data_IF_016713326840
#
_entry.id   IF_016713326840
#
_cell.length_a   1.000
_cell.length_b   1.000
_cell.length_c   1.000
_cell.angle_alpha   90.00
_cell.angle_beta   90.00
_cell.angle_gamma   90.00
#
_symmetry.space_group_name_H-M   'P 1'
#
loop_
_entity.id
_entity.type
_entity.pdbx_description
1 polymer ?
#
# COMPACT_ATOMS: atom_id res chain seq x y z
N UNK A 1 7.57 -48.24 -1.08
CA UNK A 1 7.34 -47.43 -2.14
C UNK A 1 7.87 -46.07 -2.09
N UNK A 2 8.61 -45.85 -2.47
CA UNK A 2 9.49 -44.81 -2.23
C UNK A 2 8.78 -43.55 -3.38
N UNK A 3 8.34 -42.53 -2.92
CA UNK A 3 7.36 -41.58 -3.76
C UNK A 3 8.21 -40.45 -4.46
N UNK A 4 8.40 -40.82 -5.88
CA UNK A 4 9.15 -39.67 -6.74
C UNK A 4 8.69 -37.81 -6.76
N UNK A 5 9.17 -37.78 -5.68
CA UNK A 5 8.14 -35.80 -4.94
C UNK A 5 9.47 -35.03 -5.15
N UNK A 6 10.85 -35.68 -5.54
CA UNK A 6 12.21 -35.07 -5.59
C UNK A 6 12.42 -34.26 -6.91
N UNK A 7 12.02 -34.49 -8.17
CA UNK A 7 12.77 -33.43 -9.62
C UNK A 7 11.82 -32.95 -9.68
N UNK A 8 10.39 -32.45 -9.52
CA UNK A 8 9.57 -31.25 -9.35
C UNK A 8 9.21 -30.00 -8.48
N UNK A 9 10.16 -30.30 -6.92
CA UNK A 9 10.46 -29.08 -6.18
C UNK A 9 11.72 -28.73 -6.74
N UNK A 10 12.73 -29.37 -6.93
CA UNK A 10 14.15 -28.79 -7.48
C UNK A 10 13.90 -28.05 -8.97
N UNK A 11 13.10 -28.37 -9.83
CA UNK A 11 12.64 -27.46 -10.75
C UNK A 11 11.89 -25.85 -10.45
N UNK A 12 11.15 -26.30 -9.46
CA UNK A 12 10.35 -25.38 -9.03
C UNK A 12 11.21 -24.12 -8.10
N UNK A 13 12.24 -24.62 -7.48
CA UNK A 13 12.99 -23.87 -6.58
C UNK A 13 13.77 -23.08 -7.89
N UNK A 14 14.27 -23.77 -8.78
CA UNK A 14 15.04 -23.09 -9.95
C UNK A 14 14.21 -21.79 -10.67
N UNK A 15 12.96 -22.11 -10.98
CA UNK A 15 12.33 -21.24 -11.20
C UNK A 15 11.95 -19.85 -10.34
N UNK A 16 11.77 -20.20 -9.30
CA UNK A 16 11.71 -19.25 -8.37
C UNK A 16 12.97 -18.84 -8.03
N UNK A 17 14.33 -18.76 -8.30
CA UNK A 17 15.78 -18.74 -8.09
C UNK A 17 15.60 -17.46 -9.78
N UNK A 18 15.01 -17.96 -10.90
CA UNK A 18 15.20 -16.75 -11.79
C UNK A 18 14.38 -15.93 -11.61
N UNK A 19 13.49 -16.08 -11.20
CA UNK A 19 12.73 -15.38 -10.76
C UNK A 19 13.13 -13.98 -10.36
N UNK A 20 13.18 -14.07 -8.80
CA UNK A 20 14.21 -13.12 -7.90
C UNK A 20 15.04 -12.48 -8.19
N UNK A 21 15.95 -13.55 -9.06
CA UNK A 21 17.46 -12.87 -9.40
C UNK A 21 16.82 -11.36 -10.45
N UNK A 22 16.04 -11.90 -11.28
CA UNK A 22 15.38 -10.85 -12.72
C UNK A 22 14.81 -9.97 -11.62
N UNK A 23 13.77 -9.95 -10.39
CA UNK A 23 13.39 -8.82 -10.05
C UNK A 23 13.88 -8.03 -9.52
N UNK A 24 15.02 -8.84 -8.50
CA UNK A 24 16.24 -7.70 -7.85
C UNK A 24 17.06 -6.79 -8.57
N UNK A 25 17.96 -7.97 -9.57
CA UNK A 25 18.21 -6.87 -11.03
C UNK A 25 17.29 -5.56 -11.39
N UNK A 26 16.54 -5.74 -11.83
CA UNK A 26 15.36 -4.74 -12.01
C UNK A 26 15.42 -3.93 -11.27
N UNK A 27 14.94 -3.91 -9.87
CA UNK A 27 15.27 -2.80 -8.68
C UNK A 27 16.49 -2.12 -8.45
N UNK A 28 17.29 -3.23 -8.69
CA UNK A 28 18.98 -2.48 -8.34
C UNK A 28 19.38 -1.33 -9.65
N UNK A 29 18.57 -2.13 -11.04
CA UNK A 29 19.01 -0.72 -11.95
C UNK A 29 18.22 0.39 -11.77
N UNK A 30 17.21 0.51 -11.54
CA UNK A 30 15.74 1.17 -11.03
C UNK A 30 16.46 2.56 -10.22
N UNK A 31 17.00 1.21 -9.40
CA UNK A 31 17.96 2.13 -7.96
C UNK A 31 18.90 2.78 -8.81
N UNK A 32 19.67 2.90 -9.72
CA UNK A 32 21.08 3.83 -10.24
C UNK A 32 20.25 4.75 -10.84
N UNK A 33 19.03 4.80 -10.99
CA UNK A 33 18.86 5.70 -11.33
C UNK A 33 17.80 5.59 -13.27
N UNK A 34 17.79 4.72 -13.88
CA UNK A 34 16.70 4.09 -15.10
C UNK A 34 15.78 4.00 -14.61
N UNK A 35 14.71 4.79 -15.15
CA UNK A 35 13.35 4.93 -15.40
C UNK A 35 13.17 3.55 -15.54
N UNK A 36 11.97 2.82 -14.96
CA UNK A 36 11.55 1.54 -15.65
C UNK A 36 11.09 1.56 -17.05
N UNK A 37 10.33 2.47 -17.44
CA UNK A 37 10.11 2.95 -18.74
C UNK A 37 11.13 2.62 -20.07
N UNK A 38 12.43 3.27 -19.50
CA UNK A 38 13.74 3.40 -20.19
C UNK A 38 14.35 1.92 -20.21
N UNK A 39 13.91 1.11 -18.90
CA UNK A 39 14.56 -0.34 -19.01
C UNK A 39 14.67 -1.59 -20.18
N UNK A 40 15.48 -1.63 -21.08
CA UNK A 40 15.34 -2.48 -21.96
C UNK A 40 15.57 -3.75 -21.58
N UNK A 41 14.58 -4.80 -21.48
CA UNK A 41 14.36 -6.55 -20.97
C UNK A 41 15.91 -7.16 -21.25
N UNK A 42 16.59 -7.02 -22.20
CA UNK A 42 17.72 -7.59 -22.86
C UNK A 42 19.15 -7.16 -21.65
N UNK A 43 18.66 -5.97 -21.20
CA UNK A 43 19.87 -5.19 -20.02
C UNK A 43 19.61 -5.95 -18.70
N UNK A 44 17.92 -6.02 -18.93
CA UNK A 44 17.81 -6.76 -17.35
C UNK A 44 18.12 -7.97 -17.29
N UNK A 45 18.05 -8.74 -18.28
CA UNK A 45 18.90 -10.28 -18.64
C UNK A 45 19.74 -10.32 -18.50
N UNK A 46 20.78 -9.75 -19.06
CA UNK A 46 22.05 -9.84 -19.29
C UNK A 46 22.71 -9.77 -17.88
N UNK A 47 22.10 -8.57 -17.01
CA UNK A 47 22.72 -8.28 -15.86
C UNK A 47 22.37 -9.48 -14.82
N UNK A 48 21.03 -10.04 -14.91
CA UNK A 48 20.63 -11.21 -14.30
C UNK A 48 21.66 -12.56 -14.62
N UNK A 49 22.43 -12.07 -15.91
CA UNK A 49 22.77 -13.66 -16.01
C UNK A 49 21.58 -14.85 -16.39
N UNK A 50 20.86 -14.60 -17.09
CA UNK A 50 19.68 -15.20 -17.53
C UNK A 50 19.63 -15.12 -19.13
N UNK A 51 19.35 -16.16 -20.03
CA UNK A 51 19.11 -16.04 -21.17
C UNK A 51 17.61 -15.05 -21.57
N UNK A 52 17.62 -14.85 -22.97
CA UNK A 52 16.44 -13.43 -23.01
C UNK A 52 15.11 -14.56 -22.92
N UNK A 53 15.01 -15.52 -23.62
CA UNK A 53 14.04 -16.82 -23.63
C UNK A 53 13.71 -17.17 -22.23
N UNK A 54 14.50 -17.30 -21.38
CA UNK A 54 14.08 -17.76 -20.22
C UNK A 54 13.53 -16.41 -19.14
N UNK A 55 13.76 -15.64 -19.61
CA UNK A 55 13.05 -14.00 -19.05
C UNK A 55 11.50 -13.91 -19.52
N UNK A 56 11.48 -14.31 -20.64
CA UNK A 56 10.28 -14.28 -21.08
C UNK A 56 9.76 -15.31 -20.38
N UNK A 57 9.97 -16.62 -20.39
CA UNK A 57 9.08 -17.49 -19.80
C UNK A 57 8.27 -17.23 -17.99
N UNK A 58 9.18 -16.01 -17.57
CA UNK A 58 8.70 -15.80 -16.61
C UNK A 58 8.02 -14.50 -16.34
N UNK A 59 8.12 -13.66 -17.36
CA UNK A 59 7.85 -12.56 -17.67
C UNK A 59 7.54 -11.94 -19.42
N UNK A 60 6.05 -12.60 -19.50
CA UNK A 60 5.95 -12.25 -21.53
C UNK A 60 6.20 -11.31 -21.73
N UNK A 61 6.22 -9.95 -20.84
CA UNK A 61 6.14 -8.56 -21.31
C UNK A 61 6.86 -7.86 -20.30
N UNK A 62 7.31 -6.80 -20.60
CA UNK A 62 7.38 -5.87 -19.61
C UNK A 62 6.40 -4.99 -18.44
N UNK A 63 5.00 -5.45 -18.89
CA UNK A 63 4.40 -4.70 -18.07
C UNK A 63 3.85 -5.98 -16.97
N UNK A 64 3.98 -7.33 -17.27
CA UNK A 64 4.07 -8.54 -16.51
C UNK A 64 5.29 -8.54 -15.47
N UNK A 65 6.35 -8.13 -15.65
CA UNK A 65 7.74 -7.69 -14.72
C UNK A 65 7.25 -6.52 -13.52
N UNK A 66 6.73 -4.92 -14.38
CA UNK A 66 6.33 -4.44 -13.40
C UNK A 66 5.44 -4.72 -12.30
N UNK A 67 4.37 -5.48 -12.67
CA UNK A 67 3.27 -6.23 -11.89
C UNK A 67 4.35 -6.91 -10.89
N UNK A 68 4.74 -7.83 -11.00
CA UNK A 68 5.54 -8.77 -10.08
C UNK A 68 6.62 -8.16 -9.48
N UNK A 69 7.24 -6.49 -9.46
CA UNK A 69 8.01 -5.58 -8.76
C UNK A 69 6.72 -4.76 -7.96
N UNK A 70 5.91 -4.63 -8.55
CA UNK A 70 4.69 -3.90 -8.05
C UNK A 70 4.05 -4.78 -6.75
N UNK A 71 4.38 -6.02 -6.69
CA UNK A 71 3.42 -6.80 -6.21
C UNK A 71 4.16 -6.52 -4.58
N UNK A 72 5.23 -6.76 -4.19
CA UNK A 72 6.20 -6.42 -3.26
C UNK A 72 5.81 -5.01 -2.54
N UNK A 73 5.90 -4.27 -3.33
CA UNK A 73 5.82 -2.70 -2.94
C UNK A 73 4.79 -2.52 -2.63
N UNK A 74 3.64 -3.03 -3.34
CA UNK A 74 2.49 -2.51 -2.73
C UNK A 74 1.56 -3.19 -1.17
N UNK A 75 2.28 -4.46 -1.18
CA UNK A 75 2.06 -5.27 0.18
C UNK A 75 2.55 -4.55 0.99
N UNK A 76 3.83 -4.33 1.04
CA UNK A 76 4.62 -3.24 2.02
C UNK A 76 3.75 -1.84 2.08
N UNK A 77 3.99 -1.25 1.26
CA UNK A 77 2.88 -0.26 1.41
C UNK A 77 1.40 -0.36 2.31
N UNK A 78 0.73 -1.20 2.05
CA UNK A 78 -0.56 -1.26 3.05
C UNK A 78 -0.32 -2.28 3.97
N UNK A 79 0.89 -3.35 4.29
CA UNK A 79 0.96 -3.63 5.36
C UNK A 79 0.22 -3.66 6.18
N UNK A 80 0.97 -2.46 6.96
CA UNK A 80 1.34 -1.66 8.39
C UNK A 80 -0.29 -1.23 8.22
N UNK A 81 -0.77 -0.57 7.82
CA UNK A 81 -2.08 0.30 7.17
C UNK A 81 -3.87 -0.96 7.81
N UNK A 82 -2.74 -2.06 6.85
CA UNK A 82 -4.20 -3.38 6.97
C UNK A 82 -3.88 -3.87 8.25
N UNK A 83 -2.76 -3.78 9.41
CA UNK A 83 -2.45 -4.35 10.88
C UNK A 83 -3.35 -3.60 11.30
N UNK A 84 -3.15 -2.12 11.52
CA UNK A 84 -3.99 -1.19 12.54
C UNK A 84 -5.29 -0.88 12.09
N UNK A 85 -5.87 -1.32 10.92
CA UNK A 85 -7.22 -1.29 10.28
C UNK A 85 -8.31 -2.77 11.30
N UNK A 86 -7.24 -3.70 11.19
CA UNK A 86 -7.95 -4.98 11.83
C UNK A 86 -7.93 -4.95 12.89
N UNK A 87 -7.20 -4.26 13.41
CA UNK A 87 -6.64 -4.14 15.35
C UNK A 87 -7.87 -3.52 15.85
N UNK A 88 -7.86 -3.43 17.36
CA UNK A 88 -9.12 -3.11 18.52
C UNK A 88 -9.17 -1.40 18.48
N UNK A 89 -8.12 -0.88 17.84
CA UNK A 89 -7.35 0.74 18.21
C UNK A 89 -7.55 1.21 19.45
N UNK A 90 -7.08 0.34 20.55
CA UNK A 90 -7.05 0.96 21.73
C UNK A 90 -5.38 2.08 21.76
N UNK A 91 -4.55 1.74 20.71
CA UNK A 91 -3.49 2.61 20.27
C UNK A 91 -4.12 3.89 20.38
N UNK A 92 -5.13 4.07 19.64
CA UNK A 92 -5.90 5.70 19.55
C UNK A 92 -5.25 6.38 18.42
N UNK A 93 -5.01 7.61 18.13
CA UNK A 93 -4.49 8.64 17.13
C UNK A 93 -2.94 7.96 16.88
N UNK A 94 -2.28 7.56 18.78
CA UNK A 94 -0.55 7.00 17.68
C UNK A 94 -0.58 5.91 17.36
N UNK A 95 -1.45 5.23 17.53
CA UNK A 95 -1.72 3.78 16.32
C UNK A 95 -1.44 4.11 15.01
N UNK A 96 -2.02 5.24 14.29
CA UNK A 96 -2.97 5.37 13.42
C UNK A 96 -0.89 6.16 12.71
N UNK A 97 -0.66 7.08 13.74
CA UNK A 97 1.15 7.82 13.22
C UNK A 97 1.85 6.81 13.47
N UNK A 98 2.20 5.43 13.82
CA UNK A 98 2.60 4.92 13.29
C UNK A 98 3.03 4.24 12.63
N UNK A 99 1.38 3.60 11.58
CA UNK A 99 1.11 2.90 10.71
C UNK A 99 1.53 3.92 9.63
N UNK A 100 1.02 5.21 9.58
CA UNK A 100 1.44 6.63 8.33
C UNK A 100 2.72 6.22 8.19
N UNK A 101 3.63 6.31 9.67
CA UNK A 101 5.06 6.38 9.54
C UNK A 101 5.84 5.22 8.56
N UNK A 102 5.10 4.31 8.99
CA UNK A 102 5.86 2.89 8.37
C UNK A 102 5.06 2.79 7.12
N UNK A 103 3.89 3.76 6.12
CA UNK A 103 3.73 3.66 5.29
C UNK A 103 4.64 4.89 3.93
N UNK A 104 4.70 5.74 5.18
CA UNK A 104 5.78 6.67 4.04
C UNK A 104 7.38 6.12 4.07
N UNK A 105 8.09 5.11 4.94
CA UNK A 105 9.11 4.34 4.93
C UNK A 105 8.84 3.11 3.69
N UNK A 106 7.96 2.62 3.83
CA UNK A 106 7.67 1.64 2.71
C UNK A 106 7.71 2.39 1.24
N UNK A 107 6.92 3.53 0.86
CA UNK A 107 6.61 4.00 -0.03
C UNK A 107 8.45 4.71 -0.56
N UNK A 108 9.02 5.32 0.24
CA UNK A 108 10.44 5.69 0.09
C UNK A 108 11.78 4.39 -0.45
N UNK A 109 11.23 3.46 -0.05
CA UNK A 109 11.86 2.01 0.05
C UNK A 109 11.54 1.76 -1.44
N UNK A 110 10.27 1.74 -2.01
CA UNK A 110 9.68 0.93 -3.15
C UNK A 110 9.56 2.21 -3.73
N UNK A 111 9.59 3.42 -4.22
CA UNK A 111 9.58 4.66 -4.87
C UNK A 111 9.53 4.48 -6.11
N UNK A 112 10.64 4.05 -6.74
CA UNK A 112 10.90 4.08 -8.15
C UNK A 112 9.95 2.76 -9.03
N UNK A 113 9.37 1.87 -8.43
CA UNK A 113 8.50 0.73 -8.55
C UNK A 113 7.18 1.45 -8.41
N UNK A 114 6.81 2.07 -7.34
CA UNK A 114 5.74 2.73 -6.95
C UNK A 114 5.25 4.06 -7.91
N UNK A 115 6.17 4.68 -8.48
CA UNK A 115 6.07 5.58 -9.57
C UNK A 115 6.00 4.79 -11.09
N UNK A 116 6.68 3.85 -10.99
CA UNK A 116 6.74 3.55 -12.59
C UNK A 116 4.90 2.81 -12.59
N UNK A 117 4.61 2.34 -12.02
CA UNK A 117 3.38 1.56 -11.15
C UNK A 117 2.77 3.03 -11.96
N UNK A 118 2.28 3.67 -11.51
CA UNK A 118 1.43 5.12 -11.21
C UNK A 118 1.47 5.71 -13.07
N UNK A 119 2.95 5.59 -13.73
CA UNK A 119 3.13 6.15 -14.85
C UNK A 119 2.36 5.12 -15.64
N UNK A 120 2.92 3.78 -15.79
CA UNK A 120 2.10 3.03 -17.04
C UNK A 120 0.73 2.73 -16.55
N UNK A 121 0.41 2.89 -15.61
CA UNK A 121 -1.44 2.67 -15.09
C UNK A 121 -2.15 3.57 -15.97
N UNK A 122 -1.40 4.79 -16.24
CA UNK A 122 -1.74 5.90 -17.41
C UNK A 122 -1.79 5.15 -18.61
N UNK A 123 -1.88 4.35 -19.41
CA UNK A 123 -2.14 3.87 -20.96
C UNK A 123 -1.93 2.90 -20.76
N UNK A 124 -1.82 1.60 -19.97
CA UNK A 124 -1.48 -0.05 -19.77
C UNK A 124 -2.96 -0.21 -18.94
N UNK A 125 -3.40 -0.48 -19.41
CA UNK A 125 -5.44 -0.92 -19.15
C UNK A 125 -4.86 -1.99 -18.02
N UNK A 126 -3.78 -3.26 -18.06
CA UNK A 126 -3.32 -4.31 -17.06
C UNK A 126 -3.11 -3.82 -16.03
N UNK A 127 -2.28 -2.33 -16.04
CA UNK A 127 -1.20 -2.19 -14.79
C UNK A 127 -2.27 -1.40 -14.27
N UNK A 128 -3.11 -0.69 -14.73
CA UNK A 128 -4.04 0.35 -14.44
C UNK A 128 -5.06 -0.70 -13.77
N UNK A 129 -5.36 -1.74 -14.05
CA UNK A 129 -6.60 -2.94 -13.35
C UNK A 129 -6.03 -3.63 -11.71
N UNK A 130 -4.81 -4.16 -12.04
CA UNK A 130 -4.27 -4.17 -10.65
C UNK A 130 -3.84 -3.30 -10.36
N UNK A 131 -3.61 -1.72 -10.49
CA UNK A 131 -3.67 -0.83 -9.08
C UNK A 131 -5.17 -0.67 -8.54
N UNK A 132 -6.28 -0.64 -9.39
CA UNK A 132 -7.24 -0.41 -8.70
C UNK A 132 -7.84 -1.82 -7.89
N UNK A 133 -7.36 -2.74 -8.40
CA UNK A 133 -7.77 -4.21 -7.62
C UNK A 133 -6.92 -4.02 -6.23
N UNK A 134 -6.00 -3.33 -5.83
CA UNK A 134 -4.86 -3.43 -4.63
C UNK A 134 -5.86 -2.01 -3.78
N UNK A 135 -6.26 -1.37 -4.17
CA UNK A 135 -7.03 -0.12 -3.64
C UNK A 135 -8.23 -0.75 -3.42
N UNK A 136 -9.17 -1.39 -3.95
CA UNK A 136 -10.52 -2.19 -3.85
C UNK A 136 -10.20 -3.23 -2.53
N UNK A 137 -9.10 -4.06 -2.56
CA UNK A 137 -8.75 -5.07 -1.44
C UNK A 137 -8.50 -4.17 -0.32
N UNK A 138 -7.65 -2.75 -0.39
CA UNK A 138 -7.35 -2.14 1.13
C UNK A 138 -9.24 -1.27 1.26
N UNK A 139 -9.55 -1.44 0.67
CA UNK A 139 -10.85 -0.32 1.06
C UNK A 139 -11.95 -1.45 1.64
N UNK A 140 -12.01 -2.20 1.42
CA UNK A 140 -12.93 -3.37 1.93
C UNK A 140 -12.28 -3.36 3.27
N UNK A 141 -11.15 -3.99 3.43
CA UNK A 141 -10.43 -3.71 4.95
C UNK A 141 -11.22 -2.14 5.67
N UNK A 142 -11.26 -1.32 5.19
CA UNK A 142 -11.66 0.34 6.16
C UNK A 142 -12.58 0.07 5.79
N UNK A 143 -13.49 -0.21 5.05
CA UNK A 143 -15.15 -0.41 4.81
C UNK A 143 -15.76 -1.15 6.04
N UNK A 144 -15.26 -2.37 5.98
CA UNK A 144 -15.56 -3.34 7.48
C UNK A 144 -14.98 -3.16 8.77
N UNK A 145 -14.16 -2.50 8.65
CA UNK A 145 -13.70 -1.75 10.00
C UNK A 145 -14.40 -0.25 10.37
N UNK A 146 -15.16 0.17 9.78
CA UNK A 146 -15.64 1.35 9.72
C UNK A 146 -17.23 0.77 10.08
N UNK A 147 -17.83 0.18 9.14
CA UNK A 147 -19.39 -0.43 9.34
C UNK A 147 -19.48 -1.21 10.94
N UNK A 148 -18.29 -1.59 11.46
CA UNK A 148 -18.28 -2.82 12.49
C UNK A 148 -18.12 -1.50 13.94
N UNK A 149 -17.62 -0.33 13.52
CA UNK A 149 -17.80 0.85 14.75
C UNK A 149 -18.83 1.56 14.36
N UNK A 150 -19.31 1.45 13.44
CA UNK A 150 -20.66 2.19 12.79
C UNK A 150 -21.98 1.45 14.01
N UNK A 151 -22.00 -0.03 13.97
CA UNK A 151 -22.99 -1.22 14.46
C UNK A 151 -22.58 -1.14 16.13
N UNK A 152 -21.14 -0.79 16.81
CA UNK A 152 -20.85 -0.25 17.91
C UNK A 152 -21.30 0.67 18.22
N UNK A 153 -21.65 2.20 17.89
CA UNK A 153 -22.17 3.06 17.92
C UNK A 153 -21.02 3.91 18.21
N UNK A 154 -19.41 3.56 17.97
CA UNK A 154 -18.34 4.23 18.25
C UNK A 154 -18.16 5.50 17.65
N UNK A 155 -18.74 5.44 15.82
CA UNK A 155 -18.78 6.39 15.08
C UNK A 155 -20.28 6.84 14.77
N UNK A 156 -20.25 8.22 13.79
CA UNK A 156 -21.26 8.68 13.52
C UNK A 156 -22.13 7.50 12.74
N UNK A 157 -23.66 7.66 13.34
CA UNK A 157 -24.57 6.58 12.55
C UNK A 157 -24.88 6.94 11.16
N UNK A 158 -24.52 7.98 10.82
CA UNK A 158 -24.67 8.73 9.46
C UNK A 158 -23.80 8.76 8.21
N UNK A 159 -22.46 8.17 9.23
CA UNK A 159 -21.48 7.95 8.33
C UNK A 159 -21.79 7.15 6.84
N UNK A 160 -21.63 8.00 6.15
CA UNK A 160 -21.33 7.04 4.74
C UNK A 160 -19.77 6.37 4.69
N UNK A 161 -20.02 5.21 4.99
CA UNK A 161 -18.74 4.40 4.96
C UNK A 161 -18.01 4.00 3.92
N UNK A 162 -18.68 3.87 2.93
CA UNK A 162 -17.97 3.41 1.35
C UNK A 162 -17.21 4.73 0.95
N UNK A 163 -17.89 5.68 1.32
CA UNK A 163 -17.39 7.11 0.78
C UNK A 163 -16.20 7.58 1.78
N UNK A 164 -16.61 7.76 2.57
CA UNK A 164 -15.83 7.93 4.18
C UNK A 164 -14.23 7.17 3.80
N UNK A 165 -14.13 5.56 3.25
CA UNK A 165 -13.07 4.71 3.60
C UNK A 165 -12.39 5.33 2.23
N UNK A 166 -13.03 5.72 0.67
CA UNK A 166 -12.65 6.12 -0.51
C UNK A 166 -12.15 7.71 -0.58
N UNK A 167 -12.41 8.52 0.30
CA UNK A 167 -11.86 9.64 1.06
C UNK A 167 -10.29 9.55 1.61
N UNK A 168 -10.35 8.71 2.68
CA UNK A 168 -9.18 8.58 4.01
C UNK A 168 -8.36 7.49 2.76
N UNK A 169 -8.98 6.98 1.68
CA UNK A 169 -7.26 6.15 1.09
C UNK A 169 -6.71 7.36 0.02
N UNK A 170 -7.71 7.94 -0.74
CA UNK A 170 -6.55 8.79 -1.88
C UNK A 170 -6.31 9.84 -1.11
N UNK A 171 -6.59 10.44 -0.12
CA UNK A 171 -5.96 11.29 0.78
C UNK A 171 -4.33 10.92 1.34
N UNK A 172 -4.70 9.60 1.83
CA UNK A 172 -3.30 9.36 2.34
C UNK A 172 -2.32 8.84 1.24
N UNK A 173 -2.81 8.61 0.55
CA UNK A 173 -1.88 7.84 -1.26
C UNK A 173 -1.96 9.32 -1.85
N UNK A 174 -2.02 10.01 -2.02
CA UNK A 174 -2.22 11.15 -2.74
C UNK A 174 -1.23 12.44 -1.86
N UNK A 175 -1.20 12.22 -0.23
CA UNK A 175 -0.57 13.11 0.57
C UNK A 175 0.96 12.58 0.56
N UNK A 176 1.22 11.30 0.66
CA UNK A 176 2.45 10.66 1.16
C UNK A 176 3.14 10.55 -0.46
N UNK A 177 2.38 10.26 -1.24
CA UNK A 177 3.16 10.16 -3.15
C UNK A 177 3.85 11.49 -2.47
N UNK A 178 2.92 12.78 -3.03
CA UNK A 178 3.05 14.09 -3.20
C UNK A 178 4.43 14.62 -2.00
N UNK A 179 4.21 13.93 -0.90
CA UNK A 179 5.36 14.07 0.32
C UNK A 179 6.37 13.81 -0.10
N UNK A 180 6.52 12.13 -0.67
CA UNK A 180 7.67 11.41 -0.70
C UNK A 180 8.55 11.96 -2.46
N UNK A 181 7.37 12.63 -3.32
CA UNK A 181 8.13 13.24 -4.12
C UNK A 181 9.55 14.49 -4.10
N UNK A 182 8.20 15.44 -2.92
CA UNK A 182 8.95 16.98 -2.79
C UNK A 182 9.86 17.09 -1.28
N UNK A 183 10.21 15.93 -0.63
CA UNK A 183 10.73 16.23 0.44
C UNK A 183 11.64 14.93 0.49
N UNK A 184 12.86 15.27 1.53
CA UNK A 184 13.93 14.19 1.29
C UNK A 184 14.05 13.50 2.75
N UNK A 185 12.81 13.39 3.61
CA UNK A 185 12.49 12.97 5.07
C UNK A 185 12.34 13.64 6.11
N UNK A 186 12.69 14.74 5.96
CA UNK A 186 12.82 15.47 6.89
C UNK A 186 11.40 15.84 7.71
N UNK A 187 10.26 16.01 6.59
CA UNK A 187 8.80 16.15 7.10
C UNK A 187 8.06 14.81 7.69
N UNK A 188 8.82 13.72 7.77
CA UNK A 188 7.91 12.41 7.46
C UNK A 188 7.10 12.50 8.96
N UNK A 189 8.03 12.58 9.99
CA UNK A 189 6.92 12.75 11.08
C UNK A 189 5.79 13.66 11.45
N UNK A 190 6.00 14.64 10.76
CA UNK A 190 4.82 16.06 10.64
C UNK A 190 4.06 15.20 9.95
N UNK A 191 4.03 14.59 8.47
CA UNK A 191 2.95 14.22 7.72
C UNK A 191 2.17 12.79 8.10
N UNK A 192 2.85 12.16 8.95
CA UNK A 192 2.32 10.59 9.42
C UNK A 192 1.32 11.29 10.69
N UNK A 193 1.82 12.30 11.74
CA UNK A 193 1.06 12.56 12.37
C UNK A 193 -0.05 13.32 12.42
N UNK A 194 -0.12 14.13 10.82
CA UNK A 194 -1.36 15.13 10.60
C UNK A 194 -2.04 14.20 9.88
N UNK A 195 -1.80 13.26 8.95
CA UNK A 195 -2.58 11.81 8.40
C UNK A 195 -2.87 11.26 9.32
N UNK A 196 -2.43 11.29 10.62
CA UNK A 196 -3.08 10.33 11.77
C UNK A 196 -4.19 10.95 11.90
N UNK A 197 -4.13 12.44 12.48
CA UNK A 197 -4.89 12.94 13.63
C UNK A 197 -6.20 13.43 12.13
N UNK A 198 -5.36 13.88 11.37
CA UNK A 198 -6.74 13.70 9.73
C UNK A 198 -8.06 12.18 10.15
N UNK A 199 -7.07 11.20 9.95
CA UNK A 199 -7.49 10.05 9.78
C UNK A 199 -8.50 9.65 11.09
N UNK A 200 -8.17 9.79 12.53
CA UNK A 200 -8.96 10.19 13.83
C UNK A 200 -10.06 10.87 14.07
N UNK A 201 -9.87 12.54 13.52
CA UNK A 201 -11.38 13.28 13.33
C UNK A 201 -12.15 13.09 12.65
N UNK A 202 -11.64 12.55 11.07
CA UNK A 202 -12.83 12.11 9.89
C UNK A 202 -13.78 10.88 10.54
N UNK A 203 -12.91 9.81 11.27
CA UNK A 203 -13.60 8.81 11.45
C UNK A 203 -14.68 8.82 13.12
N UNK A 204 -13.80 9.02 14.27
CA UNK A 204 -14.21 9.28 15.56
C UNK A 204 -14.65 10.40 16.18
N UNK A 205 -14.97 11.72 15.37
CA UNK A 205 -14.92 12.95 15.21
C UNK A 205 -14.66 13.30 17.13
N UNK A 206 -15.27 14.70 17.24
CA UNK A 206 -15.07 15.02 18.47
C UNK A 206 -16.24 14.45 19.06
N UNK A 207 -16.17 13.68 20.08
CA UNK A 207 -17.76 13.51 20.54
C UNK A 207 -18.56 14.79 21.16
N UNK A 208 -19.96 14.88 20.02
CA UNK A 208 -20.23 15.98 21.15
C UNK A 208 -20.40 15.96 22.39
N UNK A 209 -20.27 17.02 22.90
CA UNK A 209 -20.33 17.14 24.29
C UNK A 209 -21.68 17.03 24.46
N UNK A 210 -21.91 16.04 25.93
CA UNK A 210 -23.23 15.74 26.27
C UNK A 210 -24.53 17.23 26.10
N UNK A 211 -25.66 16.93 25.97
CA UNK A 211 -25.91 18.48 26.14
C UNK A 211 -25.98 18.88 27.50
N UNK A 212 -25.47 20.03 27.83
CA UNK A 212 -25.36 20.63 29.22
C UNK A 212 -26.83 20.59 30.01
N UNK A 213 -26.67 19.65 31.07
CA UNK A 213 -28.32 19.58 31.39
C UNK A 213 -28.43 21.00 32.24
N UNK A 214 -29.58 21.42 31.98
CA UNK A 214 -30.07 22.96 31.62
C UNK A 214 -29.93 22.72 33.64
N UNK A 215 -29.26 23.44 34.14
CA UNK A 215 -29.36 23.78 35.85
C UNK A 215 -30.17 24.66 36.10
N UNK A 216 -31.21 24.74 35.77
CA UNK A 216 -32.31 25.63 35.86
C UNK A 216 -33.56 24.95 36.45
N UNK A 217 -33.32 24.36 37.80
CA UNK A 217 -34.57 23.92 38.51
C UNK A 217 -34.12 23.41 39.81
N UNK A 218 -33.43 24.21 40.52
CA UNK A 218 -33.25 23.90 41.78
C UNK A 218 -33.16 25.29 42.67
N UNK A 219 -34.30 26.20 42.80
CA UNK A 219 -34.52 27.03 43.34
C UNK A 219 -35.91 27.26 43.35
N UNK A 220 -36.70 26.31 43.94
CA UNK A 220 -38.23 26.66 44.99
C UNK A 220 -37.82 26.40 46.10
#
# INVERSE_FOLDING_TARGET
>A
MATTTQPRRKVRERRDDVRRRVLRTATEMMADGTPYTELPVQRIAERARVARSTLYLHFPDKSRLLLALADEAVDALFGEAVIWWRADHSDGVDGVARAMRQMIIAYREHRRVLHALAEVAGYDPEVAEFWRERIRRFAAVVQNRLERERRAGTVDPEMDVRSTAQVLIWTVERTISAHCHHDEGAGDERIARTLARTIWLTVYGATPAPPRGDRRSANR
#
